data_IF_300425476229
#
_entry.id   IF_300425476229
#
_cell.length_a   1.000
_cell.length_b   1.000
_cell.length_c   1.000
_cell.angle_alpha   90.00
_cell.angle_beta   90.00
_cell.angle_gamma   90.00
#
_symmetry.space_group_name_H-M   'P 1'
#
loop_
_entity.id
_entity.type
_entity.pdbx_description
1 polymer ?
#
# COMPACT_ATOMS: atom_id res chain seq x y z
N UNK A 1 5.97 20.73 -11.27
CA UNK A 1 5.00 20.15 -10.04
C UNK A 1 5.49 18.55 -9.90
N UNK A 2 5.47 17.71 -9.18
CA UNK A 2 5.84 16.31 -9.27
C UNK A 2 4.72 15.81 -9.85
N UNK A 3 3.96 14.69 -10.64
CA UNK A 3 3.12 14.41 -10.63
C UNK A 3 2.89 13.22 -9.35
N UNK A 4 1.87 13.28 -8.69
CA UNK A 4 1.09 12.79 -7.96
C UNK A 4 0.96 11.00 -7.97
N UNK A 5 1.47 9.88 -7.42
CA UNK A 5 1.03 8.99 -7.57
C UNK A 5 0.17 8.28 -6.76
N UNK A 6 -1.18 8.50 -6.83
CA UNK A 6 -2.15 7.45 -5.54
C UNK A 6 -2.20 6.11 -5.62
N UNK A 7 -1.88 5.26 -4.43
CA UNK A 7 -2.24 3.93 -4.48
C UNK A 7 -3.05 3.66 -3.37
N UNK A 8 -3.85 3.13 -3.47
CA UNK A 8 -4.79 2.63 -2.79
C UNK A 8 -4.30 1.28 -2.58
N UNK A 9 -4.65 1.24 -0.86
CA UNK A 9 -4.07 -0.14 -0.45
C UNK A 9 -5.00 -0.42 0.57
N UNK A 10 -5.08 -2.40 0.38
CA UNK A 10 -5.98 -3.14 1.40
C UNK A 10 -5.25 -4.08 2.05
N UNK A 11 -5.21 -3.90 2.83
CA UNK A 11 -4.54 -4.71 4.19
C UNK A 11 -5.54 -5.60 4.55
N UNK A 12 -5.43 -7.23 4.56
CA UNK A 12 -6.13 -8.44 4.63
C UNK A 12 -6.01 -9.30 5.68
N UNK A 13 -6.65 -9.73 6.44
CA UNK A 13 -6.20 -11.43 6.99
C UNK A 13 -5.81 -10.96 8.37
N UNK A 14 -6.14 -9.54 8.07
CA UNK A 14 -5.59 -9.00 10.17
C UNK A 14 -6.14 -10.06 11.55
N UNK A 15 -5.49 -10.26 12.09
CA UNK A 15 -5.81 -10.74 13.45
C UNK A 15 -6.08 -9.77 14.43
N UNK A 16 -6.10 -9.96 15.92
CA UNK A 16 -6.22 -9.29 16.95
C UNK A 16 -4.51 -8.23 16.92
N UNK A 17 -3.58 -9.37 17.12
CA UNK A 17 -2.52 -8.44 17.61
C UNK A 17 -2.34 -7.40 16.11
N UNK A 18 -1.62 -8.20 14.93
CA UNK A 18 -1.64 -7.40 14.02
C UNK A 18 -2.30 -6.37 13.77
N UNK A 19 -3.58 -6.07 13.87
CA UNK A 19 -4.54 -5.02 14.00
C UNK A 19 -3.96 -3.93 15.20
N UNK A 20 -3.59 -4.73 16.11
CA UNK A 20 -3.24 -3.86 17.46
C UNK A 20 -1.93 -3.11 17.37
N UNK A 21 -1.01 -3.69 16.70
CA UNK A 21 -0.12 -3.39 15.66
C UNK A 21 0.15 -2.23 14.86
N UNK A 22 -0.79 -2.03 14.03
CA UNK A 22 -1.68 -0.85 13.10
C UNK A 22 -2.00 -0.27 13.45
N UNK A 23 -3.31 -0.15 14.61
CA UNK A 23 -3.04 0.99 15.61
C UNK A 23 -2.27 1.67 16.07
N UNK A 24 -1.10 0.80 16.88
CA UNK A 24 0.19 1.31 17.71
C UNK A 24 0.99 2.45 16.12
N UNK A 25 1.36 1.67 15.44
CA UNK A 25 1.45 2.34 14.48
C UNK A 25 1.24 3.41 13.66
N UNK A 26 0.19 3.48 13.43
CA UNK A 26 -0.80 4.52 13.07
C UNK A 26 -1.48 5.45 14.05
N UNK A 27 -0.91 5.55 15.07
CA UNK A 27 -1.23 6.46 16.66
C UNK A 27 -1.64 7.86 15.94
N UNK A 28 -2.41 8.54 15.53
CA UNK A 28 -2.23 9.84 14.69
C UNK A 28 -3.23 10.75 15.94
N UNK A 29 -3.53 12.10 15.60
CA UNK A 29 -4.55 12.42 15.99
C UNK A 29 -5.58 13.28 15.09
N UNK A 30 -4.87 13.08 13.71
CA UNK A 30 -5.58 13.52 12.80
C UNK A 30 -6.43 12.12 11.84
N UNK A 31 -6.55 12.46 10.66
CA UNK A 31 -6.89 11.99 9.43
C UNK A 31 -6.00 11.76 8.49
N UNK A 32 -5.07 12.42 8.57
CA UNK A 32 -3.85 12.37 7.43
C UNK A 32 -2.66 12.46 8.11
N UNK A 33 -1.69 12.00 7.31
CA UNK A 33 -0.02 11.34 7.30
C UNK A 33 0.74 12.50 6.53
N UNK A 34 0.59 13.81 6.19
CA UNK A 34 1.29 14.71 4.71
C UNK A 34 2.50 15.60 6.13
N UNK A 35 2.22 16.00 7.38
CA UNK A 35 3.53 16.63 8.13
C UNK A 35 4.27 16.29 8.80
N UNK A 36 5.34 16.75 8.60
CA UNK A 36 6.43 16.19 9.26
C UNK A 36 6.37 15.47 10.80
N UNK A 37 5.53 15.91 11.34
CA UNK A 37 5.95 15.68 13.09
C UNK A 37 4.45 14.41 13.01
N UNK A 38 3.84 14.38 11.94
CA UNK A 38 3.03 13.05 12.13
C UNK A 38 3.85 11.80 11.92
N UNK A 39 4.34 12.06 10.24
CA UNK A 39 5.28 10.88 9.94
C UNK A 39 6.62 10.46 10.23
N UNK A 40 7.04 11.26 11.36
CA UNK A 40 8.30 10.82 11.91
C UNK A 40 8.48 9.97 13.47
N UNK A 41 6.83 9.77 13.95
CA UNK A 41 6.37 9.15 14.72
C UNK A 41 6.03 7.88 14.43
N UNK A 42 5.36 7.49 13.40
CA UNK A 42 4.85 6.67 12.34
C UNK A 42 5.91 5.67 11.93
N UNK A 43 7.08 6.43 11.07
CA UNK A 43 8.12 6.07 10.74
C UNK A 43 9.32 5.08 12.02
N UNK A 44 9.42 5.86 12.91
CA UNK A 44 10.06 5.47 14.28
C UNK A 44 9.70 3.75 14.53
N UNK A 45 8.41 4.14 14.69
CA UNK A 45 7.92 2.56 15.00
C UNK A 45 7.85 1.92 13.94
N UNK A 46 7.60 1.96 12.64
CA UNK A 46 7.98 1.37 11.39
C UNK A 46 9.10 0.49 11.41
N UNK A 47 10.06 1.38 11.68
CA UNK A 47 11.77 1.16 11.03
C UNK A 47 12.52 0.74 12.45
N UNK A 48 11.75 0.44 13.55
CA UNK A 48 12.46 0.98 14.81
C UNK A 48 14.17 1.38 15.33
N UNK A 49 13.80 2.64 14.52
CA UNK A 49 14.87 3.56 14.88
C UNK A 49 14.10 5.00 14.94
N UNK A 50 15.26 5.56 15.62
CA UNK A 50 15.05 7.10 16.16
C UNK A 50 15.65 7.62 15.30
N UNK A 51 14.54 8.63 14.31
CA UNK A 51 14.80 9.38 13.26
C UNK A 51 14.49 10.77 13.57
N UNK A 52 15.21 11.04 14.93
CA UNK A 52 14.87 12.52 15.46
C UNK A 52 16.02 13.67 15.21
N UNK A 53 16.83 13.57 13.13
CA UNK A 53 17.45 13.58 12.78
C UNK A 53 16.45 14.43 11.53
N UNK A 54 15.99 15.83 11.88
CA UNK A 54 14.66 16.84 11.48
C UNK A 54 15.75 16.85 9.81
N UNK A 55 16.40 17.21 9.68
CA UNK A 55 17.62 17.55 8.86
C UNK A 55 17.77 16.84 7.56
N UNK A 56 17.62 15.29 8.01
CA UNK A 56 17.95 14.26 6.61
C UNK A 56 16.21 13.51 7.11
N UNK A 57 15.90 13.34 7.15
CA UNK A 57 14.26 12.75 7.58
C UNK A 57 13.23 12.78 6.04
N UNK A 58 13.63 14.53 5.66
CA UNK A 58 13.24 14.85 3.83
C UNK A 58 14.06 14.91 3.12
N UNK A 59 15.41 14.30 3.02
CA UNK A 59 16.22 14.62 2.19
C UNK A 59 15.90 13.31 1.14
N UNK A 60 16.18 13.30 -0.42
CA UNK A 60 15.30 12.76 -1.10
C UNK A 60 16.27 11.66 -1.26
N UNK A 61 17.64 11.38 -0.71
CA UNK A 61 18.38 10.30 -0.39
C UNK A 61 17.30 9.08 0.37
N UNK A 62 17.16 9.76 1.67
CA UNK A 62 16.31 9.27 2.83
C UNK A 62 15.07 8.80 2.27
N UNK A 63 14.46 9.88 1.58
CA UNK A 63 13.23 8.94 0.88
C UNK A 63 12.92 7.93 -0.10
N UNK A 64 13.86 8.44 -0.63
CA UNK A 64 13.53 7.45 -2.07
C UNK A 64 14.69 5.90 -1.57
N UNK A 65 15.32 6.36 -0.38
CA UNK A 65 16.12 4.60 0.20
C UNK A 65 15.06 3.88 0.96
N UNK A 66 14.45 4.93 1.86
CA UNK A 66 13.27 4.47 2.66
C UNK A 66 11.94 3.93 2.30
N UNK A 67 11.65 4.85 1.33
CA UNK A 67 9.78 4.74 1.25
C UNK A 67 10.28 4.19 -0.51
N UNK A 68 10.99 4.54 -1.47
CA UNK A 68 11.26 4.59 -2.41
C UNK A 68 10.14 5.44 -3.38
N UNK A 69 10.03 6.67 -2.70
CA UNK A 69 9.70 7.83 -3.41
C UNK A 69 9.80 9.12 -2.76
N UNK A 70 10.13 10.06 -3.47
CA UNK A 70 10.05 11.60 -2.71
C UNK A 70 9.82 12.05 -1.82
N UNK A 71 8.59 11.89 -1.47
CA UNK A 71 7.67 12.45 -0.56
C UNK A 71 6.92 11.33 -0.21
N UNK A 72 5.98 10.84 0.54
CA UNK A 72 4.71 10.54 0.92
C UNK A 72 3.83 11.05 2.19
N UNK A 73 2.72 10.67 1.62
CA UNK A 73 1.48 11.33 2.09
C UNK A 73 0.41 10.68 2.60
N UNK A 74 -0.21 9.81 4.07
CA UNK A 74 -0.75 8.36 4.21
C UNK A 74 -2.11 9.20 4.52
N UNK A 75 -3.36 8.74 3.85
CA UNK A 75 -4.76 8.93 4.33
C UNK A 75 -5.58 7.64 4.54
N UNK A 76 -5.92 7.68 5.48
CA UNK A 76 -7.42 7.07 6.11
C UNK A 76 -8.42 7.15 4.88
N UNK A 77 -8.71 6.26 4.48
CA UNK A 77 -10.00 5.86 2.83
C UNK A 77 -11.61 6.99 3.54
N UNK A 78 -12.25 7.06 2.87
CA UNK A 78 -13.49 7.78 3.59
C UNK A 78 -13.99 7.25 4.24
N UNK A 79 -13.51 6.19 5.09
CA UNK A 79 -14.41 5.60 6.32
C UNK A 79 -13.47 5.89 7.75
N UNK A 80 -12.20 6.89 7.99
CA UNK A 80 -12.18 7.31 8.77
C UNK A 80 -11.51 7.08 9.67
N UNK A 81 -10.47 6.98 10.69
CA UNK A 81 -9.70 6.77 11.84
C UNK A 81 -10.95 5.69 12.81
N UNK A 82 -12.22 6.06 12.73
CA UNK A 82 -13.09 5.45 13.27
C UNK A 82 -13.53 3.92 12.51
N UNK A 83 -13.43 3.80 11.72
CA UNK A 83 -13.39 2.34 11.15
C UNK A 83 -12.03 1.37 11.10
N UNK A 84 -10.98 2.33 10.99
CA UNK A 84 -9.48 1.61 11.39
C UNK A 84 -9.36 0.90 12.50
N UNK A 85 -10.02 1.78 14.07
CA UNK A 85 -10.75 1.18 15.04
C UNK A 85 -11.26 -0.21 15.40
N UNK A 86 -12.52 0.01 14.48
CA UNK A 86 -13.59 -1.11 14.68
C UNK A 86 -13.47 -2.18 13.25
N UNK A 87 -12.89 -1.85 12.49
CA UNK A 87 -12.90 -3.39 11.97
C UNK A 87 -10.96 -3.74 11.91
N UNK A 88 -11.63 -5.19 12.53
CA UNK A 88 -9.68 -6.24 12.72
C UNK A 88 -9.78 -6.90 11.80
N UNK A 89 -10.11 -7.30 10.63
CA UNK A 89 -10.12 -8.13 9.50
C UNK A 89 -9.18 -7.36 8.76
N UNK A 90 -10.19 -6.27 8.30
CA UNK A 90 -9.52 -5.46 6.36
C UNK A 90 -9.13 -4.11 7.03
N UNK A 91 -8.42 -3.25 6.49
CA UNK A 91 -7.89 -1.73 6.78
C UNK A 91 -7.52 -1.84 5.43
N UNK A 92 -8.19 -0.37 4.72
CA UNK A 92 -8.27 0.52 3.72
C UNK A 92 -7.09 1.92 3.79
N UNK A 93 -6.24 2.09 2.87
CA UNK A 93 -5.31 3.03 3.21
C UNK A 93 -4.98 3.84 1.50
N UNK A 94 -4.97 5.27 1.65
CA UNK A 94 -4.89 5.46 0.78
C UNK A 94 -3.29 6.49 0.85
N UNK A 95 -2.66 6.51 -0.07
CA UNK A 95 -0.91 6.59 -0.67
C UNK A 95 -0.52 7.60 -1.51
N UNK A 96 -0.52 8.99 -1.00
CA UNK A 96 0.15 9.85 -2.19
C UNK A 96 1.81 9.85 -2.05
N UNK A 97 2.24 9.37 -3.19
CA UNK A 97 3.65 9.96 -3.17
C UNK A 97 4.07 10.08 -4.72
N UNK A 98 5.64 10.72 -4.76
CA UNK A 98 5.93 11.98 -5.81
C UNK A 98 6.79 10.62 -7.09
N UNK A 99 5.71 10.42 -8.91
CA UNK A 99 6.35 10.20 -9.47
C UNK A 99 6.27 8.21 -9.38
N UNK A 100 6.04 7.83 -8.49
CA UNK A 100 6.52 6.31 -8.16
C UNK A 100 5.44 5.50 -7.05
N UNK A 101 5.07 4.73 -6.94
CA UNK A 101 4.86 4.00 -6.12
C UNK A 101 5.64 3.57 -5.00
N UNK A 102 5.23 4.23 -3.45
CA UNK A 102 6.09 3.92 -2.42
C UNK A 102 6.35 2.29 -1.76
N UNK A 103 7.17 1.78 -3.15
CA UNK A 103 7.59 0.07 -3.03
C UNK A 103 7.88 -0.08 -1.23
N UNK A 104 8.99 0.57 -1.73
CA UNK A 104 9.99 0.37 -0.13
C UNK A 104 8.77 0.47 1.17
N UNK A 105 7.85 1.20 1.36
CA UNK A 105 7.23 1.66 2.25
C UNK A 105 6.28 0.01 2.49
N UNK A 106 5.42 0.15 0.94
CA UNK A 106 4.83 -0.93 1.24
C UNK A 106 5.13 -2.44 1.68
N UNK A 107 6.56 -2.87 1.24
CA UNK A 107 7.15 -3.84 1.53
C UNK A 107 7.82 -3.89 2.92
N UNK A 108 7.74 -3.01 3.97
CA UNK A 108 8.54 -2.50 5.40
C UNK A 108 7.49 -3.15 5.79
N UNK A 109 5.69 -2.40 5.11
CA UNK A 109 4.96 -2.14 6.64
C UNK A 109 4.22 -3.62 6.28
N UNK A 110 4.50 -4.57 5.09
CA UNK A 110 3.82 -5.95 5.03
C UNK A 110 4.71 -6.69 6.09
N UNK A 111 6.18 -7.35 5.71
CA UNK A 111 6.90 -7.46 6.70
C UNK A 111 7.01 -7.17 8.09
N UNK A 112 6.91 -6.23 8.63
CA UNK A 112 6.39 -6.07 10.20
C UNK A 112 4.73 -6.25 10.45
N UNK A 113 3.79 -6.35 9.64
CA UNK A 113 2.98 -6.99 10.00
C UNK A 113 2.83 -8.65 9.40
N UNK A 114 4.09 -9.43 8.71
CA UNK A 114 3.54 -10.73 8.44
C UNK A 114 4.61 -11.20 9.35
N UNK A 115 5.41 -10.52 10.26
CA UNK A 115 6.42 -11.09 11.52
C UNK A 115 4.78 -11.47 12.30
N UNK A 116 3.92 -10.88 12.72
CA UNK A 116 3.03 -11.28 13.66
C UNK A 116 1.83 -12.27 12.81
N UNK A 117 1.78 -12.14 11.83
CA UNK A 117 0.53 -13.00 11.26
C UNK A 117 0.87 -13.60 9.65
N UNK A 118 1.34 -14.52 9.25
CA UNK A 118 1.87 -14.59 8.12
C UNK A 118 0.80 -15.03 6.59
N UNK A 119 -0.55 -14.69 7.46
CA UNK A 119 -1.57 -14.70 6.39
C UNK A 119 -1.66 -13.57 5.61
N UNK A 120 -1.53 -12.51 6.58
CA UNK A 120 -1.45 -11.13 6.13
C UNK A 120 -1.10 -10.94 4.33
N UNK A 121 -2.51 -9.76 4.06
CA UNK A 121 -1.86 -9.77 2.12
C UNK A 121 -2.17 -8.33 2.50
N UNK A 122 -1.09 -6.91 1.85
CA UNK A 122 -1.28 -6.08 1.70
C UNK A 122 -1.42 -6.10 0.15
N UNK A 123 -2.36 -5.37 -0.85
CA UNK A 123 -2.53 -5.48 -1.64
C UNK A 123 -3.16 -4.41 -2.74
N UNK A 124 -3.53 -4.23 -3.87
CA UNK A 124 -4.18 -2.63 -3.87
C UNK A 124 -3.97 -2.22 -5.84
N UNK A 125 -4.35 -1.20 -6.24
CA UNK A 125 -4.09 -0.57 -7.52
C UNK A 125 -3.54 1.06 -7.23
N UNK A 126 -2.78 1.40 -8.14
CA UNK A 126 -2.16 2.80 -7.81
C UNK A 126 -2.17 3.21 -9.63
N UNK A 127 -2.28 4.44 -9.21
CA UNK A 127 -2.93 5.31 -10.83
C UNK A 127 -2.11 6.62 -10.42
N UNK A 128 -1.12 7.32 -11.37
CA UNK A 128 -0.26 8.92 -12.04
C UNK A 128 -1.81 9.56 -12.28
N UNK A 129 -1.43 11.08 -11.53
CA UNK A 129 -2.47 11.78 -11.87
C UNK A 129 -2.74 11.54 -13.20
N UNK A 130 -2.16 11.34 -14.25
CA UNK A 130 -2.36 11.36 -15.90
C UNK A 130 -2.44 10.17 -16.11
N UNK A 131 -3.00 9.36 -15.20
CA UNK A 131 -3.32 7.66 -15.40
C UNK A 131 -1.88 6.77 -16.42
N UNK A 132 -0.96 7.60 -16.61
CA UNK A 132 0.23 6.80 -16.91
C UNK A 132 1.62 6.59 -15.99
N UNK A 133 2.07 5.74 -15.24
CA UNK A 133 1.13 4.51 -15.34
C UNK A 133 -0.07 4.55 -14.29
N UNK A 134 -0.67 3.43 -14.18
CA UNK A 134 -1.38 2.50 -13.71
C UNK A 134 -1.64 1.41 -13.81
N UNK A 135 -1.78 0.44 -12.53
CA UNK A 135 -1.60 -0.81 -12.30
C UNK A 135 -2.00 -1.35 -10.63
N UNK A 136 -1.64 -2.82 -10.87
CA UNK A 136 -1.80 -3.36 -9.22
C UNK A 136 -1.13 -4.01 -8.69
N UNK A 137 -0.70 -4.37 -7.90
CA UNK A 137 0.40 -4.59 -6.70
C UNK A 137 -0.19 -5.99 -5.21
N UNK A 138 0.49 -6.74 -5.10
CA UNK A 138 0.05 -8.01 -3.92
C UNK A 138 1.77 -7.81 -3.32
N UNK A 139 1.56 -7.70 -1.85
CA UNK A 139 2.62 -8.16 -1.03
C UNK A 139 2.52 -9.20 0.23
N UNK A 140 2.66 -9.96 0.35
CA UNK A 140 2.83 -11.16 1.33
C UNK A 140 4.14 -11.66 2.25
N UNK A 141 4.04 -12.56 2.85
CA UNK A 141 4.92 -12.94 3.27
C UNK A 141 6.12 -13.94 2.10
N UNK A 142 7.03 -13.25 2.26
CA UNK A 142 8.40 -13.56 1.32
C UNK A 142 7.76 -13.51 -0.28
N UNK A 143 6.51 -12.49 -0.62
CA UNK A 143 6.15 -12.68 -1.67
C UNK A 143 5.92 -10.94 -1.81
N UNK A 144 6.48 -10.62 -3.57
CA UNK A 144 5.87 -9.30 -3.99
C UNK A 144 5.31 -9.06 -5.54
N UNK A 145 4.33 -8.82 -6.15
CA UNK A 145 4.86 -8.84 -7.15
C UNK A 145 3.14 -7.55 -7.28
N UNK A 146 4.34 -6.53 -9.01
CA UNK A 146 3.68 -5.34 -9.05
C UNK A 146 3.77 -5.27 -10.47
N UNK A 147 2.44 -5.08 -11.03
CA UNK A 147 2.46 -5.29 -13.05
C UNK A 147 1.66 -4.20 -13.08
N UNK A 148 2.16 -3.14 -13.91
CA UNK A 148 1.64 -2.26 -14.62
C UNK A 148 0.58 -2.51 -15.81
N UNK A 149 -0.87 -2.07 -15.47
CA UNK A 149 -2.10 -1.68 -16.95
C UNK A 149 -1.69 -2.02 -17.84
N UNK A 150 -1.32 -2.77 -18.97
CA UNK A 150 -0.83 -2.88 -20.35
C UNK A 150 -1.55 -2.22 -21.27
N UNK A 151 -3.16 -2.18 -21.23
CA UNK A 151 -3.90 -1.08 -21.97
C UNK A 151 -3.65 0.04 -22.20
N UNK A 152 -3.72 0.45 -23.50
CA UNK A 152 -3.72 1.57 -23.97
C UNK A 152 -4.68 2.94 -23.45
N UNK A 153 -4.41 3.73 -22.40
CA UNK A 153 -5.71 4.54 -21.67
C UNK A 153 -5.24 5.65 -22.45
N UNK A 154 -6.83 6.38 -23.23
CA UNK A 154 -6.64 7.80 -23.86
C UNK A 154 -7.08 8.35 -22.46
N UNK A 155 -6.34 9.36 -22.12
CA UNK A 155 -6.39 10.24 -20.79
C UNK A 155 -7.34 11.45 -20.94
N UNK A 156 -7.81 11.84 -22.26
CA UNK A 156 -8.88 12.61 -22.59
C UNK A 156 -10.56 11.87 -22.29
N UNK A 157 -10.46 10.95 -22.79
CA UNK A 157 -11.27 9.76 -22.53
C UNK A 157 -11.59 9.59 -21.00
N UNK A 158 -10.80 9.56 -20.38
CA UNK A 158 -10.35 9.37 -18.48
C UNK A 158 -10.89 10.61 -17.94
N UNK A 159 -10.47 11.62 -18.58
CA UNK A 159 -11.08 13.13 -17.86
C UNK A 159 -12.45 13.51 -18.58
N UNK A 160 -13.11 13.04 -19.58
CA UNK A 160 -13.88 13.91 -19.93
C UNK A 160 -15.45 12.75 -20.24
N UNK A 161 -15.48 11.09 -20.55
CA UNK A 161 -16.38 10.60 -20.69
C UNK A 161 -16.46 9.71 -19.20
N UNK A 162 -17.03 9.66 -18.44
CA UNK A 162 -17.23 8.64 -16.84
C UNK A 162 -17.79 7.40 -17.11
N UNK A 163 -18.38 6.90 -18.50
CA UNK A 163 -18.66 5.52 -18.34
C UNK A 163 -17.29 5.18 -19.36
N UNK A 164 -16.67 5.61 -20.10
CA UNK A 164 -15.03 5.44 -20.27
C UNK A 164 -13.93 4.93 -18.78
N UNK A 165 -14.06 5.88 -18.40
CA UNK A 165 -13.68 6.13 -16.62
C UNK A 165 -13.91 4.70 -16.11
N UNK A 166 -15.26 4.65 -16.22
CA UNK A 166 -15.72 3.30 -15.10
C UNK A 166 -15.51 2.13 -15.74
N UNK A 167 -15.15 2.02 -16.89
CA UNK A 167 -14.68 0.69 -17.80
C UNK A 167 -13.66 0.67 -17.20
N UNK A 168 -12.49 1.51 -17.17
CA UNK A 168 -10.72 1.17 -16.79
C UNK A 168 -10.61 1.24 -15.48
N UNK A 169 -11.54 2.20 -14.66
CA UNK A 169 -11.29 1.14 -13.43
C UNK A 169 -12.23 0.13 -12.81
N UNK A 170 -13.09 -0.93 -13.71
CA UNK A 170 -13.54 -1.92 -13.41
C UNK A 170 -12.14 -2.61 -13.64
N UNK A 171 -11.64 -2.70 -15.28
CA UNK A 171 -10.54 -3.50 -15.59
C UNK A 171 -9.54 -3.53 -14.46
N UNK A 172 -9.03 -2.34 -14.39
CA UNK A 172 -7.63 -2.21 -13.31
C UNK A 172 -8.27 -3.23 -11.70
N UNK A 173 -9.77 -3.03 -11.57
CA UNK A 173 -9.80 -3.99 -10.05
C UNK A 173 -10.09 -5.50 -10.52
N UNK A 174 -10.36 -5.97 -12.28
CA UNK A 174 -10.04 -7.09 -12.23
C UNK A 174 -8.81 -7.74 -11.96
N UNK A 175 -7.87 -6.61 -13.02
CA UNK A 175 -6.27 -7.20 -13.05
C UNK A 175 -5.61 -7.57 -11.31
N UNK A 176 -5.78 -6.21 -10.18
CA UNK A 176 -5.55 -6.38 -8.96
C UNK A 176 -6.40 -7.88 -8.42
N UNK A 177 -7.69 -8.11 -8.74
CA UNK A 177 -8.49 -9.70 -8.08
C UNK A 177 -7.11 -10.61 -8.83
N UNK A 178 -7.04 -10.73 -10.09
CA UNK A 178 -6.40 -11.54 -10.80
C UNK A 178 -4.89 -11.77 -10.31
N UNK A 179 -4.01 -10.40 -9.86
CA UNK A 179 -2.85 -10.87 -9.47
C UNK A 179 -2.90 -11.48 -7.82
N UNK A 180 -3.83 -10.73 -7.01
CA UNK A 180 -4.47 -11.69 -5.48
C UNK A 180 -4.78 -13.16 -5.86
N UNK A 181 -5.34 -13.72 -6.88
CA UNK A 181 -6.01 -15.04 -6.87
C UNK A 181 -4.54 -15.98 -7.45
N UNK A 182 -3.54 -15.18 -8.06
CA UNK A 182 -2.27 -15.70 -8.81
C UNK A 182 -1.70 -16.37 -7.28
N UNK A 183 -1.67 -15.13 -6.72
CA UNK A 183 -0.91 -15.11 -5.49
C UNK A 183 -1.15 -16.56 -4.59
N UNK A 184 -2.42 -16.23 -4.16
CA UNK A 184 -3.15 -17.80 -3.56
C UNK A 184 -2.84 -18.82 -3.63
N UNK A 185 -3.03 -19.15 -5.17
CA UNK A 185 -2.49 -20.32 -6.17
C UNK A 185 -1.68 -20.99 -5.68
N UNK A 186 -0.45 -20.07 -5.71
CA UNK A 186 1.37 -19.94 -5.52
C UNK A 186 1.16 -20.59 -3.89
N UNK A 187 0.03 -19.74 -3.02
CA UNK A 187 0.15 -19.70 -1.64
C UNK A 187 -0.25 -21.59 -1.44
N UNK A 188 -0.92 -21.62 -1.97
CA UNK A 188 -1.79 -22.83 -1.72
C UNK A 188 -1.00 -23.94 -2.63
N UNK A 189 -0.30 -24.18 -3.03
CA UNK A 189 0.87 -25.18 -3.86
C UNK A 189 1.96 -25.14 -2.78
N UNK A 190 2.31 -24.22 -2.44
CA UNK A 190 3.47 -24.21 -1.37
C UNK A 190 3.18 -25.31 0.03
N UNK A 191 1.87 -24.69 0.10
CA UNK A 191 1.80 -25.17 1.53
C UNK A 191 1.57 -27.00 1.32
N UNK A 192 0.91 -27.48 -0.02
CA UNK A 192 0.44 -28.72 -0.10
C UNK A 192 2.12 -29.39 -0.22
N UNK A 193 3.60 -28.81 -0.62
CA UNK A 193 4.21 -29.57 -1.03
C UNK A 193 5.04 -29.77 0.48
N UNK A 194 4.92 -28.28 1.53
CA UNK A 194 5.26 -28.63 3.06
C UNK A 194 4.66 -30.29 3.32
N UNK A 195 3.23 -30.32 3.35
CA UNK A 195 2.54 -31.12 3.93
C UNK A 195 2.86 -32.50 3.38
N UNK A 196 3.73 -32.66 2.03
CA UNK A 196 3.93 -33.77 1.42
C UNK A 196 5.47 -34.46 2.00
N UNK A 197 6.25 -33.44 2.43
CA UNK A 197 7.79 -33.64 3.17
C UNK A 197 7.77 -34.03 4.84
N UNK A 198 6.29 -33.95 5.60
CA UNK A 198 6.24 -33.74 6.88
C UNK A 198 5.48 -34.86 6.95
#
# INVERSE_FOLDING_TARGET
MANTMTTFVKIINLNKESHEKLVDLFQTKGETFDEREDLIPHFNKLYDKDFNDTDNFYGIDFMNENIGSKWLRIEFGVWSTKNFVEKTEEVDLILESAWNVPTKYLERLTQVLTEINKDIIVYGTYEDEMYEPVGAFVYADDYDDIEDYDEEIEINDMLEDEEYRYEVMNDLYEHRDSLLESYLEIKKEREEDENQEA
#
